data_IF_994726263392
#
_entry.id   IF_994726263392
#
_cell.length_a   1.000
_cell.length_b   1.000
_cell.length_c   1.000
_cell.angle_alpha   90.00
_cell.angle_beta   90.00
_cell.angle_gamma   90.00
#
_symmetry.space_group_name_H-M   'P 1'
#
loop_
_entity.id
_entity.type
_entity.pdbx_description
1 polymer ?
#
# COMPACT_ATOMS: atom_id res chain seq x y z
N UNK A 1 -9.56 1.12 -15.91
CA UNK A 1 -8.33 1.61 -15.82
C UNK A 1 -7.96 1.27 -14.96
N UNK A 2 -7.01 0.82 -14.29
CA UNK A 2 -5.97 0.27 -13.14
C UNK A 2 -4.75 1.50 -13.52
N UNK A 3 -4.44 1.92 -12.24
CA UNK A 3 -3.27 3.51 -12.28
C UNK A 3 -2.01 2.39 -11.90
N UNK A 4 -0.84 2.50 -12.59
CA UNK A 4 0.14 2.30 -12.26
C UNK A 4 1.27 2.96 -11.58
N UNK A 5 1.63 3.19 -10.11
CA UNK A 5 2.54 3.68 -9.56
C UNK A 5 4.13 3.04 -9.66
N UNK A 6 5.23 4.10 -9.80
CA UNK A 6 6.41 3.28 -9.58
C UNK A 6 7.57 4.07 -8.96
N UNK A 7 7.39 3.60 -8.01
CA UNK A 7 8.62 4.43 -6.48
C UNK A 7 9.45 3.56 -6.39
N UNK A 8 10.53 5.19 -7.11
CA UNK A 8 12.09 4.84 -6.68
C UNK A 8 12.61 4.34 -4.88
N UNK A 9 13.62 3.16 -5.30
CA UNK A 9 14.11 2.40 -3.83
C UNK A 9 15.42 3.04 -4.49
N UNK A 10 16.23 2.97 -3.13
CA UNK A 10 17.94 2.44 -2.66
C UNK A 10 17.90 1.15 -2.31
N UNK A 11 18.48 -0.06 -2.86
CA UNK A 11 18.59 -1.27 -2.15
C UNK A 11 20.18 -1.12 -1.32
N UNK A 12 20.69 -1.82 -0.75
CA UNK A 12 21.83 -2.28 -0.11
C UNK A 12 21.94 -3.82 0.36
N UNK A 13 23.05 -4.20 0.18
CA UNK A 13 23.17 -5.20 0.36
C UNK A 13 24.32 -5.39 1.56
N UNK A 14 23.68 -5.98 2.62
CA UNK A 14 24.10 -6.24 4.21
C UNK A 14 25.36 -7.40 3.70
N UNK A 15 26.40 -7.32 4.91
CA UNK A 15 27.47 -8.03 4.80
C UNK A 15 27.06 -9.40 5.46
N UNK A 16 25.87 -9.33 6.03
CA UNK A 16 24.85 -10.96 6.61
C UNK A 16 24.30 -11.36 4.83
N UNK A 17 24.57 -11.26 3.82
CA UNK A 17 23.74 -11.44 2.39
C UNK A 17 22.46 -10.60 2.67
N UNK A 18 21.53 -10.00 3.30
CA UNK A 18 20.60 -9.70 3.50
C UNK A 18 20.64 -8.73 2.45
N UNK A 19 19.45 -7.93 1.95
CA UNK A 19 19.12 -6.80 1.63
C UNK A 19 18.16 -5.76 2.04
N UNK A 20 18.21 -4.67 2.14
CA UNK A 20 17.55 -3.77 2.56
C UNK A 20 17.45 -2.52 1.68
N UNK A 21 15.73 -2.55 1.30
CA UNK A 21 15.17 -1.40 0.73
C UNK A 21 14.51 0.05 1.60
N UNK A 22 15.34 0.98 0.44
CA UNK A 22 14.50 2.15 1.59
C UNK A 22 13.60 3.22 0.52
N UNK A 23 12.51 3.50 1.08
CA UNK A 23 11.26 4.09 -0.10
C UNK A 23 11.57 5.57 0.77
N UNK A 24 11.57 6.32 -0.31
CA UNK A 24 11.47 8.04 0.47
C UNK A 24 10.24 8.43 0.49
N UNK A 25 9.29 7.95 -0.51
CA UNK A 25 8.13 8.21 -0.29
C UNK A 25 7.12 7.47 0.78
N UNK A 26 7.58 6.55 1.26
CA UNK A 26 7.05 5.98 2.62
C UNK A 26 7.69 6.75 3.95
N UNK A 27 8.47 7.43 4.16
CA UNK A 27 8.93 8.26 5.09
C UNK A 27 10.43 7.12 5.39
N UNK A 28 10.82 6.87 4.31
CA UNK A 28 12.03 6.11 4.83
C UNK A 28 11.83 4.90 5.08
N UNK A 29 11.08 4.24 5.21
CA UNK A 29 10.64 2.84 5.56
C UNK A 29 11.47 1.77 4.90
N UNK A 30 12.31 1.25 5.84
CA UNK A 30 13.22 0.18 5.18
C UNK A 30 12.48 -1.56 5.28
N UNK A 31 12.28 -1.87 4.24
CA UNK A 31 12.27 -3.10 4.16
C UNK A 31 13.40 -3.92 4.21
N UNK A 32 13.78 -5.73 4.33
CA UNK A 32 14.54 -6.11 4.25
C UNK A 32 14.13 -7.34 3.65
N UNK A 33 15.02 -7.73 2.88
CA UNK A 33 14.70 -9.27 2.27
C UNK A 33 15.66 -10.34 2.60
N UNK A 34 15.58 -11.59 3.13
CA UNK A 34 16.70 -12.83 2.75
C UNK A 34 17.13 -13.19 2.02
N UNK A 35 16.48 -13.24 0.60
CA UNK A 35 16.75 -14.00 -0.29
C UNK A 35 17.21 -12.80 -1.73
N UNK A 36 18.34 -12.44 -2.01
CA UNK A 36 18.58 -11.89 -3.29
C UNK A 36 18.34 -12.17 -4.58
N UNK A 37 17.58 -13.26 -4.59
CA UNK A 37 16.98 -13.79 -5.97
C UNK A 37 15.72 -12.86 -6.35
N UNK A 38 15.07 -13.14 -4.97
CA UNK A 38 13.12 -13.05 -4.86
C UNK A 38 12.86 -11.49 -4.18
N UNK A 39 14.12 -10.62 -3.89
CA UNK A 39 13.83 -10.06 -2.74
C UNK A 39 12.94 -8.41 -3.68
N UNK A 40 13.03 -8.69 -5.36
CA UNK A 40 12.70 -7.69 -6.14
C UNK A 40 10.83 -7.70 -5.90
N UNK A 41 10.60 -9.41 -5.87
CA UNK A 41 9.25 -9.80 -5.92
C UNK A 41 8.97 -9.26 -4.22
N UNK A 42 9.73 -9.59 -3.64
CA UNK A 42 9.25 -9.61 -1.78
C UNK A 42 9.19 -8.37 -1.48
N UNK A 43 9.79 -6.96 -2.39
CA UNK A 43 9.46 -6.05 -2.10
C UNK A 43 8.15 -5.02 -2.84
N UNK A 44 7.74 -5.84 -3.77
CA UNK A 44 7.06 -5.60 -4.59
C UNK A 44 5.48 -5.56 -3.70
N UNK A 45 5.33 -7.22 -3.62
CA UNK A 45 4.38 -7.55 -2.69
C UNK A 45 4.47 -6.39 -1.38
N UNK A 46 4.90 -6.56 -0.25
CA UNK A 46 4.82 -5.59 0.35
C UNK A 46 4.75 -4.17 0.58
N UNK A 47 5.00 -3.46 -0.81
CA UNK A 47 4.85 -2.18 -1.01
C UNK A 47 3.28 -2.22 -1.79
N UNK A 48 2.86 -3.04 -2.21
CA UNK A 48 1.43 -3.26 -2.63
C UNK A 48 0.82 -3.72 -1.38
N UNK A 49 1.12 -4.22 -0.60
CA UNK A 49 0.32 -4.20 0.51
C UNK A 49 -0.08 -2.69 1.43
N UNK A 50 0.67 -2.30 1.47
CA UNK A 50 1.04 -1.30 2.08
C UNK A 50 0.04 -0.18 1.50
N UNK A 51 0.13 0.33 0.06
CA UNK A 51 -0.66 1.45 -0.94
C UNK A 51 -1.79 0.77 -0.74
N UNK A 52 -2.45 -0.38 -0.80
CA UNK A 52 -3.89 -0.59 -0.95
C UNK A 52 -4.38 -0.84 0.87
N UNK A 53 -3.48 -1.00 1.68
CA UNK A 53 -4.01 -0.60 3.23
C UNK A 53 -4.50 1.21 3.10
N UNK A 54 -3.39 1.74 2.58
CA UNK A 54 -4.03 3.24 2.80
C UNK A 54 -4.67 3.74 2.11
N UNK A 55 -5.11 2.98 0.60
CA UNK A 55 -6.45 3.00 0.01
C UNK A 55 -7.60 2.83 0.70
N UNK A 56 -7.41 1.23 1.37
CA UNK A 56 -8.65 1.01 2.02
C UNK A 56 -8.97 1.83 3.23
N UNK A 57 -7.79 2.27 3.97
CA UNK A 57 -7.97 3.39 4.84
C UNK A 57 -8.77 4.64 4.65
N UNK A 58 -8.65 5.16 3.39
CA UNK A 58 -8.85 6.29 2.82
C UNK A 58 -8.17 7.58 2.91
N UNK A 59 -6.61 6.95 2.82
CA UNK A 59 -5.52 7.67 3.48
C UNK A 59 -4.93 8.04 1.97
N UNK A 60 -4.40 9.42 2.11
CA UNK A 60 -3.44 9.64 0.77
C UNK A 60 -2.36 8.48 0.43
N UNK A 61 -2.43 8.47 -0.94
CA UNK A 61 -1.49 7.45 -1.85
C UNK A 61 -0.06 8.50 -1.61
N UNK A 62 1.38 8.32 -1.89
CA UNK A 62 2.33 9.43 -1.76
C UNK A 62 3.03 9.37 -3.38
N UNK A 63 3.06 10.75 -3.64
CA UNK A 63 2.74 10.76 -5.23
C UNK A 63 4.66 10.63 -5.33
N UNK A 64 5.01 9.39 -5.99
CA UNK A 64 6.66 8.68 -6.07
C UNK A 64 7.66 10.11 -6.97
N UNK A 65 8.36 9.79 -5.89
CA UNK A 65 9.50 10.74 -6.58
C UNK A 65 10.05 10.56 -7.59
N UNK A 66 10.85 11.55 -7.91
CA UNK A 66 11.46 11.39 -9.44
C UNK A 66 12.53 10.57 -8.83
N UNK A 67 13.32 8.84 -9.64
CA UNK A 67 14.32 8.60 -9.92
C UNK A 67 15.44 8.89 -9.41
N UNK A 68 16.34 8.92 -8.96
CA UNK A 68 18.19 9.16 -8.83
C UNK A 68 18.50 8.07 -9.75
N UNK A 69 19.90 8.09 -10.05
CA UNK A 69 20.72 7.28 -11.10
C UNK A 69 21.06 5.52 -10.51
N UNK A 70 21.05 6.00 -8.92
CA UNK A 70 21.03 4.66 -8.24
C UNK A 70 20.02 3.85 -7.80
N UNK A 71 19.00 4.48 -8.15
CA UNK A 71 18.00 3.71 -7.59
C UNK A 71 17.27 2.94 -9.05
N UNK A 72 16.34 2.00 -7.85
CA UNK A 72 15.68 0.98 -9.05
C UNK A 72 14.09 1.38 -8.38
N UNK A 73 13.30 0.91 -9.48
CA UNK A 73 11.65 1.37 -9.80
C UNK A 73 10.95 0.00 -9.23
N UNK A 74 10.31 0.07 -8.36
CA UNK A 74 9.27 -0.78 -7.88
C UNK A 74 7.63 -0.68 -8.36
N UNK A 75 6.93 -1.51 -9.27
CA UNK A 75 6.23 -1.11 -9.56
C UNK A 75 4.62 -1.35 -8.56
N UNK A 76 3.62 -0.78 -8.52
CA UNK A 76 2.59 -1.11 -8.02
C UNK A 76 1.54 -0.51 -8.49
N UNK A 77 -0.06 -1.59 -8.90
CA UNK A 77 -1.19 -1.60 -9.47
C UNK A 77 -2.01 -0.38 -8.01
N UNK A 78 -2.25 0.65 -8.59
CA UNK A 78 -3.60 0.95 -8.21
C UNK A 78 -5.11 0.87 -8.44
N UNK A 79 -5.84 0.20 -7.89
CA UNK A 79 -7.15 0.44 -8.21
C UNK A 79 -7.88 2.00 -7.98
N UNK A 80 -8.46 2.73 -8.53
CA UNK A 80 -9.28 3.65 -8.16
C UNK A 80 -10.58 3.17 -7.42
N UNK A 81 -10.28 3.72 -6.29
CA UNK A 81 -10.91 3.33 -4.64
C UNK A 81 -12.37 2.90 -5.32
N UNK A 82 -13.00 1.97 -5.19
CA UNK A 82 -14.06 2.06 -5.40
C UNK A 82 -15.33 3.04 -4.43
N UNK A 83 -15.77 3.74 -4.81
CA UNK A 83 -16.66 4.75 -3.95
C UNK A 83 -17.86 3.48 -3.38
N UNK A 84 -17.62 2.93 -2.40
CA UNK A 84 -18.85 2.66 -1.79
C UNK A 84 -19.50 3.60 -1.54
N UNK A 85 -20.81 3.61 -2.26
CA UNK A 85 -22.04 4.26 -2.20
C UNK A 85 -22.21 3.88 -1.09
N UNK A 86 -22.18 4.60 0.16
CA UNK A 86 -22.65 4.15 1.21
C UNK A 86 -24.54 4.09 0.99
N UNK A 87 -25.46 3.39 0.49
CA UNK A 87 -26.56 3.24 0.28
C UNK A 87 -27.44 3.71 1.57
N UNK A 88 -28.13 4.83 1.92
CA UNK A 88 -28.76 4.60 3.08
C UNK A 88 -29.33 3.84 3.43
N UNK A 89 -29.36 2.75 4.70
CA UNK A 89 -29.87 1.79 5.40
C UNK A 89 -31.94 2.82 4.79
N UNK A 90 -32.35 1.90 4.43
CA UNK A 90 -33.83 2.41 4.23
C UNK A 90 -34.09 2.28 5.76
N UNK A 91 -34.55 3.76 6.28
CA UNK A 91 -35.11 3.53 7.94
C UNK A 91 -36.48 3.01 7.63
N UNK A 92 -36.30 1.85 7.74
CA UNK A 92 -37.79 1.16 8.34
C UNK A 92 -37.14 -0.06 9.32
N UNK A 93 -36.69 0.39 10.29
CA UNK A 93 -36.64 -0.39 11.66
C UNK A 93 -38.08 -0.44 12.33
N UNK A 94 -38.31 -1.89 11.86
CA UNK A 94 -39.91 -1.72 12.48
C UNK A 94 -39.79 -1.29 14.41
N UNK A 95 -40.60 -0.28 14.96
CA UNK A 95 -40.58 -0.63 16.50
C UNK A 95 -41.13 -1.33 17.00
N UNK A 96 -40.13 -2.17 17.75
CA UNK A 96 -40.51 -3.15 18.16
C UNK A 96 -40.97 -2.47 19.69
N UNK A 97 -42.33 -2.22 20.39
CA UNK A 97 -42.66 -1.63 21.50
C UNK A 97 -42.32 -1.84 22.88
N UNK A 98 -42.26 -0.83 23.42
CA UNK A 98 -42.07 -0.93 24.61
C UNK A 98 -43.32 -1.68 25.23
N UNK A 99 -43.25 -2.70 26.03
CA UNK A 99 -44.58 -3.10 27.24
C UNK A 99 -44.24 -3.48 28.19
N UNK A 100 -44.29 -2.53 29.66
CA UNK A 100 -43.47 -2.98 30.79
C UNK A 100 -45.29 -3.90 31.08
N UNK A 101 -45.50 -4.68 32.02
CA UNK A 101 -46.23 -5.26 32.84
C UNK A 101 -45.88 -6.33 33.53
#
# INVERSE_FOLDING_TARGET
MSKLLFYPCDARKHFSGKVFYRFRDFSDRIFMSNDLKNAYQDISDTLKVLVTGKIICGENIPTPSPRLEHEFVVEVPVNKRVEVRNNPVPENSPTAGNSQI
#
